data_IF_785650323660
#
_entry.id   IF_785650323660
#
_cell.length_a   1.000
_cell.length_b   1.000
_cell.length_c   1.000
_cell.angle_alpha   90.00
_cell.angle_beta   90.00
_cell.angle_gamma   90.00
#
_symmetry.space_group_name_H-M   'P 1'
#
loop_
_entity.id
_entity.type
_entity.pdbx_description
1 polymer ?
#
# COMPACT_ATOMS: atom_id res chain seq x y z
N UNK A 1 -11.09 -33.04 -4.11
CA UNK A 1 -11.31 -31.70 -5.37
C UNK A 1 -9.53 -31.41 -5.69
N UNK A 2 -9.45 -31.46 -7.29
CA UNK A 2 -8.16 -31.40 -7.79
C UNK A 2 -7.63 -30.10 -7.62
N UNK A 3 -6.71 -29.84 -6.91
CA UNK A 3 -5.56 -28.81 -6.98
C UNK A 3 -5.53 -28.30 -8.29
N UNK A 4 -6.55 -27.17 -9.04
CA UNK A 4 -5.60 -25.89 -9.88
C UNK A 4 -4.21 -26.15 -10.07
N UNK A 5 -3.79 -26.63 -10.98
CA UNK A 5 -2.65 -26.97 -11.61
C UNK A 5 -2.33 -25.24 -12.25
N UNK A 6 -3.19 -24.34 -12.72
CA UNK A 6 -3.09 -23.30 -12.96
C UNK A 6 -2.21 -22.40 -11.85
N UNK A 7 -1.07 -21.84 -12.87
CA UNK A 7 -0.53 -20.95 -11.84
C UNK A 7 -1.77 -19.98 -11.04
N UNK A 8 -1.28 -19.73 -9.65
CA UNK A 8 -1.73 -18.37 -9.30
C UNK A 8 -1.62 -17.04 -9.45
N UNK A 9 -2.12 -16.07 -9.57
CA UNK A 9 -2.04 -14.15 -10.17
C UNK A 9 -1.56 -13.79 -8.87
N UNK A 10 -1.06 -12.76 -8.62
CA UNK A 10 -0.30 -12.31 -7.49
C UNK A 10 -0.66 -10.67 -8.02
N UNK A 11 -0.66 -9.88 -6.41
CA UNK A 11 -0.46 -8.49 -6.85
C UNK A 11 0.70 -8.03 -6.85
N UNK A 12 1.04 -7.02 -7.10
CA UNK A 12 2.41 -6.10 -6.90
C UNK A 12 2.02 -5.12 -6.16
N UNK A 13 3.38 -4.96 -4.83
CA UNK A 13 3.20 -4.27 -4.12
C UNK A 13 3.68 -2.75 -4.41
N UNK A 14 2.99 -1.91 -3.86
CA UNK A 14 3.08 -0.93 -3.76
C UNK A 14 4.22 0.00 -2.89
N UNK A 15 5.73 -0.34 -3.79
CA UNK A 15 6.34 0.63 -2.66
C UNK A 15 6.52 1.59 -2.02
N UNK A 16 7.55 1.45 -1.17
CA UNK A 16 7.37 2.54 -0.25
C UNK A 16 8.10 3.96 -1.19
N UNK A 17 8.04 5.02 -1.28
CA UNK A 17 8.73 5.87 -1.91
C UNK A 17 10.49 6.12 -1.52
N UNK A 18 10.71 5.66 -0.60
CA UNK A 18 11.87 5.55 0.01
C UNK A 18 12.99 4.38 0.43
N UNK A 19 12.03 3.28 -0.33
CA UNK A 19 12.91 1.86 -0.77
C UNK A 19 12.67 1.65 -2.24
N UNK A 20 13.81 1.69 -2.41
CA UNK A 20 14.35 0.97 -3.78
C UNK A 20 14.48 0.01 -4.18
N UNK A 21 14.44 -1.16 -3.11
CA UNK A 21 14.50 -2.61 -3.31
C UNK A 21 12.96 -3.76 -3.24
N UNK A 22 12.13 -2.54 -2.63
CA UNK A 22 10.76 -3.39 -2.77
C UNK A 22 10.26 -3.11 -4.17
N UNK A 23 10.84 -2.71 -5.15
CA UNK A 23 10.48 -3.23 -6.51
C UNK A 23 10.29 -4.09 -6.67
N UNK A 24 9.24 -4.87 -6.99
CA UNK A 24 8.69 -6.43 -7.74
C UNK A 24 8.81 -7.69 -6.53
N UNK A 25 8.55 -7.23 -5.33
CA UNK A 25 7.57 -7.60 -4.69
C UNK A 25 6.34 -7.95 -4.54
N UNK A 26 5.57 -9.16 -4.44
CA UNK A 26 4.32 -8.87 -4.52
C UNK A 26 3.59 -9.13 -2.78
N UNK A 27 2.36 -8.43 -3.11
CA UNK A 27 1.29 -8.56 -1.73
C UNK A 27 1.22 -9.55 -0.74
N UNK A 28 2.01 -11.29 -1.27
CA UNK A 28 2.03 -12.22 -1.11
C UNK A 28 3.65 -12.27 -0.30
N UNK A 29 4.68 -11.53 -0.77
CA UNK A 29 5.96 -11.81 -0.48
C UNK A 29 6.75 -12.25 -1.85
N UNK A 30 5.94 -13.05 -2.67
CA UNK A 30 7.07 -13.82 -3.73
C UNK A 30 7.22 -12.59 -4.53
N UNK A 31 8.88 -12.76 -5.40
CA UNK A 31 9.47 -12.11 -5.95
C UNK A 31 8.81 -11.78 -7.48
N UNK A 32 7.86 -10.84 -8.07
CA UNK A 32 7.36 -10.51 -9.46
C UNK A 32 8.10 -11.54 -10.73
N UNK A 33 9.13 -11.66 -10.91
CA UNK A 33 9.74 -12.82 -11.95
C UNK A 33 9.78 -14.07 -11.34
N UNK A 34 9.32 -14.56 -10.05
CA UNK A 34 9.05 -15.46 -10.11
C UNK A 34 7.55 -16.20 -9.90
N UNK A 35 6.75 -14.99 -10.28
CA UNK A 35 5.27 -15.63 -10.38
C UNK A 35 4.41 -14.59 -11.80
N UNK A 36 3.01 -14.98 -11.74
CA UNK A 36 2.61 -14.05 -12.59
C UNK A 36 1.67 -13.13 -11.80
N UNK A 37 2.99 -12.05 -11.63
CA UNK A 37 2.31 -11.00 -10.94
C UNK A 37 1.52 -9.76 -11.96
N UNK A 38 0.63 -9.27 -11.13
CA UNK A 38 -0.24 -7.84 -11.92
C UNK A 38 -0.11 -6.86 -10.86
N UNK A 39 -0.62 -5.75 -11.67
CA UNK A 39 -0.34 -4.35 -11.00
C UNK A 39 -2.02 -4.55 -9.90
N UNK A 40 -2.27 -3.26 -9.19
CA UNK A 40 -3.37 -3.17 -8.16
C UNK A 40 -4.57 -2.67 -9.17
N UNK A 41 -4.11 -1.51 -10.03
CA UNK A 41 -5.23 -1.60 -10.64
C UNK A 41 -5.77 -2.30 -12.20
N UNK A 42 -5.04 -3.55 -12.53
CA UNK A 42 -5.04 -4.62 -13.21
C UNK A 42 -6.10 -5.64 -12.60
N UNK A 43 -5.80 -5.82 -11.26
CA UNK A 43 -6.87 -6.48 -10.13
C UNK A 43 -7.98 -6.08 -10.08
N UNK A 44 -7.96 -4.50 -9.96
CA UNK A 44 -9.10 -4.45 -10.06
C UNK A 44 -10.35 -3.91 -11.05
N UNK A 45 -9.47 -3.82 -12.43
CA UNK A 45 -10.10 -4.17 -14.10
C UNK A 45 -10.45 -5.60 -13.61
N UNK A 46 -9.93 -6.96 -13.49
CA UNK A 46 -10.06 -7.99 -13.22
C UNK A 46 -11.47 -8.10 -12.52
N UNK A 47 -11.32 -7.76 -11.29
CA UNK A 47 -13.27 -7.38 -10.83
C UNK A 47 -14.10 -6.90 -11.10
N UNK A 48 -13.64 -6.04 -11.70
CA UNK A 48 -15.04 -5.34 -12.45
C UNK A 48 -15.12 -6.22 -14.02
N UNK A 49 -14.14 -6.62 -14.30
CA UNK A 49 -14.58 -7.83 -16.21
C UNK A 49 -15.63 -9.24 -14.90
N UNK A 50 -14.33 -10.27 -13.94
CA UNK A 50 -14.94 -11.18 -13.92
C UNK A 50 -15.86 -11.66 -12.74
N UNK A 51 -16.19 -10.33 -12.24
CA UNK A 51 -16.76 -10.68 -10.77
C UNK A 51 -16.06 -10.94 -9.57
N UNK A 52 -16.04 -10.49 -8.28
CA UNK A 52 -15.21 -11.12 -7.41
C UNK A 52 -15.17 -12.54 -6.90
N UNK A 53 -16.29 -13.44 -7.04
CA UNK A 53 -15.96 -14.56 -7.01
C UNK A 53 -14.99 -15.61 -8.30
N UNK A 54 -15.19 -15.00 -9.33
CA UNK A 54 -14.19 -15.55 -10.01
C UNK A 54 -12.53 -15.11 -10.09
N UNK A 55 -13.04 -13.71 -9.93
CA UNK A 55 -11.05 -13.52 -9.76
C UNK A 55 -10.42 -14.14 -8.11
N UNK A 56 -11.26 -14.37 -7.24
CA UNK A 56 -10.83 -14.90 -6.27
C UNK A 56 -10.33 -16.12 -6.37
N UNK A 57 -10.86 -17.17 -7.55
CA UNK A 57 -10.51 -18.54 -7.65
C UNK A 57 -9.04 -18.33 -8.46
N UNK A 58 -8.48 -17.14 -8.93
CA UNK A 58 -7.75 -17.37 -9.68
C UNK A 58 -6.19 -16.68 -9.33
N UNK A 59 -6.75 -16.08 -7.97
CA UNK A 59 -5.49 -15.44 -7.38
C UNK A 59 -5.26 -15.87 -6.27
N UNK A 60 -3.60 -15.69 -5.68
CA UNK A 60 -3.38 -16.09 -4.59
C UNK A 60 -4.17 -15.76 -3.60
N UNK A 61 -4.49 -16.47 -2.05
CA UNK A 61 -5.46 -16.26 -1.06
C UNK A 61 -4.61 -15.07 -0.72
N UNK A 62 -3.52 -15.38 -0.41
CA UNK A 62 -2.75 -13.87 0.37
C UNK A 62 -3.01 -12.41 -0.22
N UNK A 63 -3.22 -12.57 -1.43
CA UNK A 63 -3.17 -11.29 -2.46
C UNK A 63 -4.91 -10.75 -2.18
N UNK A 64 -5.92 -11.70 -2.52
CA UNK A 64 -7.07 -11.87 -2.46
C UNK A 64 -7.35 -11.20 -1.03
N UNK A 65 -6.69 -11.54 0.03
CA UNK A 65 -7.38 -11.43 1.21
C UNK A 65 -6.91 -9.46 0.99
N UNK A 66 -5.81 -9.44 0.97
CA UNK A 66 -5.39 -8.08 0.88
C UNK A 66 -6.34 -7.05 0.18
N UNK A 67 -6.59 -7.59 -0.78
CA UNK A 67 -7.54 -6.80 -1.94
C UNK A 67 -9.45 -6.38 -1.31
N UNK A 68 -9.47 -7.95 -0.51
CA UNK A 68 -11.04 -8.04 0.11
C UNK A 68 -11.30 -6.63 1.17
N UNK A 69 -10.18 -6.65 1.86
CA UNK A 69 -9.78 -6.05 3.40
C UNK A 69 -9.74 -4.44 2.96
N UNK A 70 -10.02 -3.46 1.56
CA UNK A 70 -10.65 -2.66 0.93
C UNK A 70 -9.19 -1.68 1.90
N UNK A 71 -8.42 -1.74 1.93
CA UNK A 71 -6.83 -1.57 2.20
C UNK A 71 -6.44 -0.11 1.04
N UNK A 72 -7.13 -0.14 0.58
CA UNK A 72 -7.09 0.43 -1.46
C UNK A 72 -7.16 1.48 -1.35
N UNK A 73 -8.73 2.45 -0.89
CA UNK A 73 -9.15 3.47 -1.35
C UNK A 73 -8.79 4.49 -1.41
N UNK A 74 -7.93 5.14 0.13
CA UNK A 74 -8.14 6.37 0.79
C UNK A 74 -7.79 6.99 1.36
N UNK A 75 -6.71 6.07 1.64
CA UNK A 75 -5.10 6.78 2.48
C UNK A 75 -3.89 6.99 2.09
N UNK A 76 -3.71 8.30 2.03
CA UNK A 76 -1.94 8.88 1.72
C UNK A 76 -1.10 8.39 2.50
N UNK A 77 -1.04 7.15 2.85
CA UNK A 77 -0.51 6.58 4.25
C UNK A 77 -0.70 5.04 4.29
N UNK A 78 -1.82 4.81 3.12
CA UNK A 78 -1.97 3.28 2.92
C UNK A 78 -1.38 1.94 2.93
N UNK A 79 -0.17 2.49 1.94
CA UNK A 79 1.01 1.87 1.42
C UNK A 79 1.95 1.01 2.47
N UNK A 80 2.20 2.49 3.13
CA UNK A 80 3.02 2.52 4.55
C UNK A 80 2.58 1.62 5.82
N UNK A 81 1.14 1.68 5.98
CA UNK A 81 0.43 0.95 7.01
C UNK A 81 0.21 -0.75 6.67
N UNK A 82 -0.05 -0.68 5.12
CA UNK A 82 -0.18 -2.38 4.77
C UNK A 82 1.45 -2.95 4.80
N UNK A 83 2.41 -2.22 4.38
CA UNK A 83 3.87 -3.07 5.12
C UNK A 83 4.26 -2.84 6.37
N UNK A 84 4.06 -1.88 7.29
CA UNK A 84 3.80 -1.90 8.58
C UNK A 84 3.43 -3.09 9.15
N UNK A 85 1.80 -3.30 8.79
CA UNK A 85 0.85 -4.66 9.52
C UNK A 85 1.59 -5.95 8.70
N UNK A 86 1.84 -5.76 7.85
CA UNK A 86 2.55 -7.33 6.86
C UNK A 86 3.54 -7.41 7.78
N UNK A 87 4.49 -6.29 8.12
CA UNK A 87 5.34 -7.03 8.26
C UNK A 87 5.08 -7.59 10.31
N UNK A 88 4.40 -7.48 10.50
CA UNK A 88 3.95 -7.52 12.43
C UNK A 88 2.86 -8.86 11.91
N UNK A 89 2.23 -9.20 11.04
CA UNK A 89 1.23 -10.08 11.09
C UNK A 89 1.89 -11.13 10.14
N UNK A 90 2.98 -11.06 9.44
CA UNK A 90 3.82 -12.45 9.40
C UNK A 90 5.08 -12.78 10.02
N UNK A 91 5.23 -12.01 11.61
CA UNK A 91 5.98 -11.88 12.31
C UNK A 91 7.76 -12.20 11.15
N UNK A 92 7.95 -11.47 10.16
CA UNK A 92 9.04 -11.36 9.33
C UNK A 92 10.06 -10.59 10.09
N UNK A 93 10.96 -11.23 10.49
CA UNK A 93 12.00 -10.99 10.74
C UNK A 93 12.80 -9.75 10.42
N UNK A 94 12.73 -10.15 9.07
CA UNK A 94 13.65 -9.01 7.99
C UNK A 94 13.05 -7.97 7.82
N UNK A 95 12.06 -8.32 7.46
CA UNK A 95 10.94 -7.19 7.49
C UNK A 95 10.46 -5.88 8.34
N UNK A 96 10.53 -6.53 9.90
CA UNK A 96 10.82 -6.18 10.71
C UNK A 96 11.96 -5.14 11.20
N UNK A 97 13.16 -6.19 10.94
CA UNK A 97 14.57 -5.01 10.98
C UNK A 97 14.74 -3.86 10.03
N UNK A 98 14.24 -3.86 9.10
CA UNK A 98 14.23 -2.81 7.76
C UNK A 98 13.23 -2.14 8.14
N UNK A 99 12.32 -2.18 9.07
CA UNK A 99 11.16 -1.20 9.56
C UNK A 99 11.86 -0.52 10.28
N UNK A 100 12.49 -1.05 11.08
CA UNK A 100 13.17 -0.80 12.46
C UNK A 100 14.47 0.53 12.26
N UNK A 101 15.30 -0.12 10.60
CA UNK A 101 16.00 0.65 10.20
C UNK A 101 15.87 2.34 9.77
N UNK A 102 14.76 1.73 8.91
CA UNK A 102 13.54 3.18 7.64
C UNK A 102 12.93 4.03 9.34
N UNK A 103 12.78 3.72 10.25
CA UNK A 103 11.97 4.02 11.55
C UNK A 103 12.75 4.85 12.14
N UNK A 104 13.98 4.23 11.94
CA UNK A 104 15.10 5.08 13.01
C UNK A 104 16.29 6.24 11.50
N UNK A 105 15.92 5.86 10.34
CA UNK A 105 16.86 6.61 10.03
C UNK A 105 16.05 8.30 9.68
N UNK A 106 14.30 7.70 9.77
CA UNK A 106 13.68 8.68 9.63
C UNK A 106 13.78 10.18 11.35
N UNK A 107 13.90 9.03 12.08
CA UNK A 107 13.87 10.34 13.28
C UNK A 107 14.94 10.67 13.66
N UNK A 108 16.22 10.15 13.24
CA UNK A 108 17.49 10.85 13.14
C UNK A 108 17.49 12.06 12.22
N UNK A 109 17.17 11.88 10.71
CA UNK A 109 16.46 13.10 9.94
C UNK A 109 15.76 14.13 10.85
N UNK A 110 15.06 13.87 10.99
CA UNK A 110 13.38 14.59 11.96
C UNK A 110 14.42 15.74 12.94
N UNK A 111 15.03 14.50 13.49
CA UNK A 111 16.19 15.45 14.50
C UNK A 111 16.83 16.08 14.40
N UNK A 112 17.44 16.25 12.86
CA UNK A 112 18.66 17.27 12.48
C UNK A 112 18.24 18.06 11.73
N UNK A 113 16.76 17.85 11.38
CA UNK A 113 15.79 19.04 10.61
C UNK A 113 14.96 19.17 11.00
N UNK A 114 14.74 19.52 12.25
CA UNK A 114 13.56 19.93 13.05
C UNK A 114 12.87 21.25 12.51
N UNK A 115 13.08 22.47 12.21
CA UNK A 115 12.84 23.30 12.28
C UNK A 115 12.38 23.30 10.69
N UNK A 116 12.74 22.39 9.26
CA UNK A 116 11.89 22.31 8.21
C UNK A 116 10.95 21.46 8.21
N UNK A 117 11.02 20.32 9.23
CA UNK A 117 10.09 19.36 9.22
C UNK A 117 8.86 19.38 9.72
N UNK A 118 8.80 20.87 10.80
CA UNK A 118 8.03 21.63 11.32
C UNK A 118 7.06 22.62 10.87
N UNK A 119 8.00 23.42 9.51
CA UNK A 119 7.71 24.41 8.56
C UNK A 119 6.16 24.06 7.67
N UNK A 120 7.23 22.37 6.91
CA UNK A 120 6.67 21.37 6.21
C UNK A 120 5.14 20.80 6.81
N UNK A 121 5.28 20.30 8.07
CA UNK A 121 4.09 19.96 8.57
C UNK A 121 3.10 21.38 8.79
N UNK A 122 3.36 22.48 9.10
CA UNK A 122 3.00 23.73 9.27
C UNK A 122 2.01 23.42 7.76
N UNK A 123 2.86 23.80 7.01
CA UNK A 123 2.38 24.01 5.33
C UNK A 123 1.33 22.87 4.73
N UNK A 124 1.53 21.90 5.16
CA UNK A 124 0.23 20.72 4.90
C UNK A 124 -0.66 20.76 5.81
N UNK A 125 -0.68 21.15 7.31
CA UNK A 125 -1.93 21.27 7.82
C UNK A 125 -2.80 22.63 7.13
N UNK A 126 -2.12 23.60 6.74
CA UNK A 126 -2.92 25.00 6.08
C UNK A 126 -3.50 24.74 5.06
N UNK A 127 -2.78 24.26 4.24
CA UNK A 127 -3.19 23.63 2.87
C UNK A 127 -4.64 22.74 2.79
N UNK A 128 -4.42 21.58 3.61
CA UNK A 128 -5.87 20.99 3.95
C UNK A 128 -6.68 21.71 4.26
N UNK A 129 -7.05 22.50 5.42
CA UNK A 129 -7.71 23.76 5.49
C UNK A 129 -8.22 24.55 5.00
N UNK A 130 -7.42 25.09 3.68
CA UNK A 130 -8.29 25.70 2.27
C UNK A 130 -8.31 25.16 1.57
N UNK A 131 -8.24 23.23 1.19
CA UNK A 131 -8.77 22.81 0.57
C UNK A 131 -10.57 22.60 1.11
N UNK A 132 -10.41 22.01 2.13
CA UNK A 132 -11.58 22.18 3.29
C UNK A 132 -12.41 23.11 2.93
N UNK A 133 -12.26 24.65 3.18
CA UNK A 133 -12.82 25.49 3.26
C UNK A 133 -13.25 25.39 1.80
N UNK A 134 -12.68 25.64 1.02
CA UNK A 134 -13.56 25.69 -0.48
C UNK A 134 -14.27 25.07 -1.23
N UNK A 135 -13.94 23.54 -0.41
CA UNK A 135 -15.07 22.73 -1.17
C UNK A 135 -16.29 23.10 -0.11
N UNK A 136 -16.29 23.49 1.07
CA UNK A 136 -17.85 23.92 1.66
C UNK A 136 -18.36 25.01 1.20
N UNK A 137 -17.91 26.32 0.49
CA UNK A 137 -18.27 27.04 -0.43
C UNK A 137 -19.03 27.03 -1.84
N UNK A 138 -18.87 25.61 -2.04
CA UNK A 138 -18.79 25.33 -3.27
C UNK A 138 -20.35 24.29 -3.23
N UNK A 139 -20.35 23.84 -2.04
CA UNK A 139 -21.67 23.23 -1.42
C UNK A 139 -22.60 23.86 -0.77
N UNK A 140 -22.66 25.25 -0.33
CA UNK A 140 -23.61 25.95 -0.05
C UNK A 140 -24.48 26.64 -0.95
N UNK A 141 -23.71 26.29 -2.73
CA UNK A 141 -24.06 27.09 -3.64
C UNK A 141 -25.25 26.72 -4.23
N UNK A 142 -26.32 25.70 -4.03
CA UNK A 142 -27.36 25.01 -4.67
C UNK A 142 -28.42 25.04 -4.41
#
# INVERSE_FOLDING_TARGET
MARSTEPKEHILRTALPWRTEADGLTECGLDARDCRAMSRVDMERKIAEQGQTRASFTSCMTCWSAVRDNRWAEQRLGAEVAVIRRALDRHDPAEIRQLQHDFTAIRLLVAAHRAEFDATVHDLETSIDLAVARTAQQGGKR
#
